data_IF_005729170181
#
_entry.id   IF_005729170181
#
_cell.length_a   1.000
_cell.length_b   1.000
_cell.length_c   1.000
_cell.angle_alpha   90.00
_cell.angle_beta   90.00
_cell.angle_gamma   90.00
#
_symmetry.space_group_name_H-M   'P 1'
#
loop_
_entity.id
_entity.type
_entity.pdbx_description
1 polymer ?
#
# COMPACT_ATOMS: atom_id res chain seq x y z
N UNK A 1 -11.56 22.61 8.09
CA UNK A 1 -10.78 22.81 6.74
C UNK A 1 -9.30 22.77 7.11
N UNK A 2 -8.36 23.32 8.17
CA UNK A 2 -7.05 23.20 8.57
C UNK A 2 -6.87 22.12 8.37
N UNK A 3 -7.34 20.89 9.20
CA UNK A 3 -7.14 19.38 9.34
C UNK A 3 -7.53 18.76 7.89
N UNK A 4 -8.22 19.25 7.29
CA UNK A 4 -8.09 18.35 6.01
C UNK A 4 -7.14 19.24 4.65
N UNK A 5 -6.99 20.13 4.73
CA UNK A 5 -5.48 21.08 4.02
C UNK A 5 -4.54 19.91 4.46
N UNK A 6 -3.89 19.14 5.78
CA UNK A 6 -2.97 19.09 6.16
C UNK A 6 -3.06 17.59 5.85
N UNK A 7 -4.45 17.20 5.95
CA UNK A 7 -4.61 14.83 5.33
C UNK A 7 -4.48 15.67 4.19
N UNK A 8 -4.54 16.32 2.93
CA UNK A 8 -4.84 16.31 1.87
C UNK A 8 -3.25 16.31 0.97
N UNK A 9 -2.61 17.54 1.99
CA UNK A 9 -1.07 17.36 1.51
C UNK A 9 -0.77 16.47 1.58
N UNK A 10 -0.79 15.65 3.00
CA UNK A 10 -0.21 14.23 3.15
C UNK A 10 -0.31 13.24 2.33
N UNK A 11 -1.96 13.06 1.82
CA UNK A 11 -2.67 12.09 1.06
C UNK A 11 -2.09 12.06 -0.66
N UNK A 12 -2.06 13.52 -0.67
CA UNK A 12 -1.36 13.58 -2.11
C UNK A 12 0.26 12.80 -2.61
N UNK A 13 1.05 13.00 -1.65
CA UNK A 13 1.84 12.81 -1.61
C UNK A 13 2.11 11.20 -1.60
N UNK A 14 1.11 10.68 -1.19
CA UNK A 14 1.05 8.63 -1.36
C UNK A 14 0.39 8.84 -2.25
N UNK A 15 -0.29 9.45 -3.18
CA UNK A 15 -0.81 9.41 -4.48
C UNK A 15 0.50 9.49 -5.45
N UNK A 16 1.25 10.69 -5.05
CA UNK A 16 2.50 10.91 -6.03
C UNK A 16 3.74 9.72 -6.01
N UNK A 17 3.77 8.78 -4.96
CA UNK A 17 4.58 7.91 -5.09
C UNK A 17 3.77 6.46 -5.77
N UNK A 18 2.71 6.27 -5.33
CA UNK A 18 1.79 5.42 -6.36
C UNK A 18 2.20 5.70 -7.65
N UNK A 19 2.16 6.85 -8.31
CA UNK A 19 1.88 6.96 -9.76
C UNK A 19 3.48 6.75 -10.19
N UNK A 20 4.80 7.29 -9.70
CA UNK A 20 6.05 7.01 -9.77
C UNK A 20 5.57 5.85 -9.76
N UNK A 21 5.90 5.03 -9.04
CA UNK A 21 5.83 3.68 -8.88
C UNK A 21 5.33 2.80 -10.15
N UNK A 22 3.93 3.58 -10.72
CA UNK A 22 2.83 2.98 -11.40
C UNK A 22 3.62 2.99 -13.13
N UNK A 23 4.58 4.41 -13.05
CA UNK A 23 5.59 4.56 -14.45
C UNK A 23 6.62 3.97 -14.45
N UNK A 24 6.89 3.42 -13.77
CA UNK A 24 7.96 2.39 -13.50
C UNK A 24 8.02 1.16 -13.25
N UNK A 25 6.37 0.65 -13.29
CA UNK A 25 6.18 -0.71 -13.70
C UNK A 25 5.92 -1.07 -14.73
N UNK A 26 6.24 0.03 -16.04
CA UNK A 26 6.02 -0.23 -17.56
C UNK A 26 7.45 -0.54 -17.78
N UNK A 27 8.49 -0.77 -17.06
CA UNK A 27 9.80 -0.71 -17.48
C UNK A 27 10.09 -2.11 -17.85
N UNK A 28 11.02 -2.63 -18.55
CA UNK A 28 11.03 -3.94 -18.96
C UNK A 28 11.84 -5.00 -17.89
N UNK A 29 12.46 -4.02 -17.43
CA UNK A 29 13.00 -4.58 -15.67
C UNK A 29 12.16 -3.44 -14.71
N UNK A 30 11.83 -4.24 -13.54
CA UNK A 30 11.68 -3.55 -12.41
C UNK A 30 12.79 -2.73 -11.69
N UNK A 31 12.64 -1.22 -11.63
CA UNK A 31 14.32 -0.48 -11.15
C UNK A 31 13.88 -0.96 -9.67
N UNK A 32 13.36 -1.48 -8.79
CA UNK A 32 13.43 -2.43 -7.68
C UNK A 32 13.76 -3.57 -7.31
N UNK A 33 13.71 -4.14 -8.83
CA UNK A 33 14.42 -5.31 -8.79
C UNK A 33 15.69 -5.69 -8.73
N UNK A 34 16.40 -5.23 -9.00
CA UNK A 34 18.27 -4.75 -9.55
C UNK A 34 19.06 -3.94 -8.77
N UNK A 35 20.24 -3.88 -8.52
CA UNK A 35 21.12 -3.26 -7.88
C UNK A 35 21.57 -2.47 -8.97
N UNK A 36 21.96 -2.94 -10.46
CA UNK A 36 22.45 -2.16 -11.40
C UNK A 36 21.95 -0.60 -11.74
N UNK A 37 21.75 0.34 -10.79
CA UNK A 37 21.55 1.55 -10.92
C UNK A 37 22.18 2.38 -10.36
N UNK A 38 22.04 3.78 -11.21
CA UNK A 38 22.86 4.89 -10.27
C UNK A 38 22.76 5.39 -9.16
N UNK A 39 21.32 5.06 -8.42
CA UNK A 39 21.00 5.43 -6.92
C UNK A 39 21.44 4.19 -6.07
N UNK A 40 21.90 3.45 -6.53
CA UNK A 40 22.47 2.07 -5.41
C UNK A 40 23.81 1.75 -4.65
N UNK A 41 24.16 1.39 -3.66
CA UNK A 41 25.18 1.59 -3.04
C UNK A 41 25.89 0.51 -3.15
N UNK A 42 27.21 0.39 -2.92
CA UNK A 42 28.29 -0.94 -3.05
C UNK A 42 27.81 -1.86 -1.95
N UNK A 43 26.64 -1.48 -0.98
CA UNK A 43 26.10 -2.31 -0.19
C UNK A 43 24.59 -3.27 -0.26
N UNK A 44 24.49 -2.64 -1.64
CA UNK A 44 23.12 -3.38 -2.44
C UNK A 44 23.21 -4.66 -2.69
N UNK A 45 22.43 -5.06 -2.54
CA UNK A 45 22.86 -7.20 -2.94
C UNK A 45 21.32 -7.42 -3.49
N UNK A 46 20.96 -8.13 -4.10
CA UNK A 46 20.11 -8.97 -4.86
C UNK A 46 20.03 -10.60 -4.63
N UNK A 47 20.93 -10.63 -3.78
CA UNK A 47 21.08 -12.16 -3.31
C UNK A 47 20.31 -12.20 -2.54
N UNK A 48 19.46 -13.14 -2.64
CA UNK A 48 18.22 -13.88 -1.73
C UNK A 48 19.53 -15.55 -1.38
N UNK A 49 19.91 -15.53 -0.12
CA UNK A 49 20.60 -16.56 0.12
C UNK A 49 20.45 -17.94 -0.17
N UNK A 50 20.78 -17.98 -1.57
CA UNK A 50 21.23 -19.32 -2.21
C UNK A 50 22.76 -19.20 -3.03
N UNK A 51 24.05 -19.81 -2.47
CA UNK A 51 24.84 -21.30 -2.50
C UNK A 51 25.07 -21.87 -1.20
N UNK A 52 24.42 -22.65 -1.14
CA UNK A 52 24.34 -23.77 0.15
C UNK A 52 24.01 -23.07 1.76
N UNK A 53 22.60 -22.94 1.47
CA UNK A 53 21.68 -23.23 2.50
C UNK A 53 21.40 -24.62 2.52
N UNK A 54 22.02 -26.19 2.43
CA UNK A 54 21.94 -27.10 2.00
C UNK A 54 22.31 -28.61 3.38
N UNK A 55 23.33 -27.74 3.99
CA UNK A 55 23.95 -28.41 5.11
C UNK A 55 24.38 -27.77 6.89
N UNK A 56 23.70 -27.24 7.23
CA UNK A 56 23.54 -26.49 8.04
C UNK A 56 22.53 -25.80 8.80
N UNK A 57 22.48 -26.34 10.14
CA UNK A 57 20.76 -25.32 10.70
C UNK A 57 20.80 -24.15 10.22
N UNK A 58 19.38 -24.27 9.98
CA UNK A 58 18.56 -23.04 9.34
C UNK A 58 18.42 -21.75 9.77
N UNK A 59 19.28 -21.42 10.85
CA UNK A 59 19.44 -20.54 11.80
C UNK A 59 20.52 -19.23 11.17
N UNK A 60 20.71 -18.93 9.70
CA UNK A 60 22.23 -18.03 9.32
C UNK A 60 21.75 -17.52 8.21
N UNK A 61 20.57 -17.71 6.98
CA UNK A 61 20.60 -17.22 5.97
C UNK A 61 19.49 -15.67 6.17
N UNK A 62 20.69 -14.88 6.95
CA UNK A 62 20.14 -13.62 7.19
C UNK A 62 21.52 -13.02 5.41
N UNK A 63 20.66 -11.48 5.46
CA UNK A 63 21.72 -10.52 4.65
C UNK A 63 22.77 -10.78 5.56
N UNK A 64 24.25 -10.58 5.17
CA UNK A 64 25.31 -10.10 5.75
C UNK A 64 24.82 -8.50 6.61
N UNK A 65 25.67 -8.21 7.59
CA UNK A 65 25.28 -7.14 8.32
C UNK A 65 25.66 -6.24 7.75
N UNK A 66 24.66 -5.24 7.36
CA UNK A 66 25.30 -3.89 6.64
C UNK A 66 24.78 -4.03 4.95
N UNK A 67 24.15 -5.18 4.63
CA UNK A 67 24.16 -5.57 3.37
C UNK A 67 22.14 -4.85 2.79
N UNK A 68 21.99 -4.64 2.21
CA UNK A 68 20.18 -3.46 2.17
C UNK A 68 20.02 -4.30 0.51
N UNK A 69 18.76 -4.45 0.61
CA UNK A 69 17.48 -5.19 -0.44
C UNK A 69 17.64 -3.63 -1.75
N UNK A 70 17.35 -4.36 -2.69
CA UNK A 70 17.26 -3.11 -3.99
C UNK A 70 16.10 -2.31 -3.45
N UNK A 71 15.07 -2.94 -3.24
CA UNK A 71 13.82 -2.05 -2.84
C UNK A 71 13.79 -1.16 -1.95
N UNK A 72 14.74 -1.29 -0.91
CA UNK A 72 14.49 -0.21 -0.02
C UNK A 72 15.93 0.97 0.12
N UNK A 73 16.60 0.30 -1.01
CA UNK A 73 17.60 1.22 -1.75
C UNK A 73 16.58 2.33 -2.49
N UNK A 74 15.64 1.24 -3.73
CA UNK A 74 15.10 2.28 -4.27
C UNK A 74 14.12 3.66 -3.54
N UNK A 75 13.45 2.97 -2.71
CA UNK A 75 12.68 3.61 -1.25
C UNK A 75 13.39 4.58 -1.00
N UNK A 76 14.63 4.93 -0.09
CA UNK A 76 14.82 5.59 0.24
C UNK A 76 16.03 6.76 -0.45
N UNK A 77 16.45 6.01 -1.37
CA UNK A 77 17.56 7.08 -1.99
C UNK A 77 17.14 7.26 -3.30
N UNK A 78 16.16 6.66 -3.96
CA UNK A 78 15.57 7.20 -5.25
C UNK A 78 14.43 7.70 -5.01
N UNK A 79 13.50 7.17 -4.90
CA UNK A 79 12.07 7.89 -4.32
C UNK A 79 11.77 9.40 -3.62
N UNK A 80 12.29 8.57 -1.87
CA UNK A 80 12.33 9.44 -0.99
C UNK A 80 13.48 10.27 -1.46
N UNK A 81 14.73 10.14 -1.20
CA UNK A 81 15.95 10.88 -1.22
C UNK A 81 16.13 11.08 -0.09
N UNK A 82 16.52 10.39 0.70
CA UNK A 82 16.62 10.93 2.58
C UNK A 82 17.91 12.16 2.79
N UNK A 83 17.56 13.02 3.29
CA UNK A 83 18.40 13.43 3.83
C UNK A 83 19.47 13.38 4.99
N UNK A 84 20.01 13.75 6.16
CA UNK A 84 20.44 13.15 6.96
C UNK A 84 19.81 13.36 8.13
N UNK A 85 18.91 14.79 8.22
CA UNK A 85 17.76 14.88 9.52
C UNK A 85 16.29 15.71 8.79
N UNK A 86 15.74 16.39 9.39
CA UNK A 86 14.65 17.06 9.37
C UNK A 86 15.42 18.18 9.38
N UNK A 87 16.45 18.63 9.94
CA UNK A 87 16.59 20.10 9.55
C UNK A 87 17.52 20.52 8.03
N UNK A 88 17.65 19.54 7.31
CA UNK A 88 18.45 19.26 5.99
C UNK A 88 17.47 19.14 5.47
N UNK A 89 16.46 19.73 4.30
CA UNK A 89 15.43 19.52 3.82
C UNK A 89 15.94 19.10 2.77
N UNK A 90 16.86 19.04 1.88
CA UNK A 90 17.52 18.16 0.89
C UNK A 90 17.13 19.39 -0.45
N UNK A 91 17.28 18.17 -1.75
CA UNK A 91 16.98 19.30 -2.76
C UNK A 91 15.44 18.22 -3.20
N UNK A 92 14.76 19.53 -4.20
CA UNK A 92 13.84 19.01 -4.36
C UNK A 92 13.80 18.18 -5.95
N UNK A 93 13.00 16.62 -5.52
CA UNK A 93 13.21 15.83 -6.69
C UNK A 93 12.29 16.10 -7.79
N UNK A 94 12.85 16.15 -9.22
CA UNK A 94 11.97 17.17 -10.10
C UNK A 94 11.14 16.01 -10.69
N UNK A 95 11.42 14.83 -10.75
CA UNK A 95 10.37 13.60 -11.03
C UNK A 95 9.30 13.35 -10.19
N UNK A 96 9.79 13.59 -8.96
CA UNK A 96 8.36 13.59 -7.84
C UNK A 96 7.45 14.80 -8.29
N UNK A 97 8.00 16.24 -8.44
CA UNK A 97 7.71 17.34 -8.80
C UNK A 97 6.65 17.25 -9.88
N UNK A 98 7.25 16.19 -11.16
CA UNK A 98 6.05 16.09 -12.23
C UNK A 98 5.20 15.45 -12.00
N UNK A 99 5.13 14.46 -11.19
CA UNK A 99 4.34 13.60 -10.53
C UNK A 99 3.21 13.95 -10.11
N UNK A 100 3.52 14.61 -8.82
CA UNK A 100 2.80 15.32 -8.17
C UNK A 100 2.05 16.42 -8.88
N UNK A 101 2.32 16.97 -9.68
CA UNK A 101 1.64 18.05 -10.83
C UNK A 101 0.47 17.32 -11.58
N UNK A 102 0.90 16.58 -12.30
CA UNK A 102 0.17 15.49 -12.89
C UNK A 102 -0.96 14.33 -12.23
N UNK A 103 -0.69 14.46 -10.87
CA UNK A 103 -1.41 14.31 -10.14
C UNK A 103 -2.48 14.89 -9.64
N UNK A 104 -2.08 16.23 -9.18
CA UNK A 104 -3.06 17.44 -8.91
C UNK A 104 -4.04 17.96 -9.96
N UNK A 105 -3.23 17.46 -11.33
CA UNK A 105 -3.89 17.49 -12.40
C UNK A 105 -5.52 16.80 -12.59
N UNK A 106 -5.15 15.13 -12.58
CA UNK A 106 -6.06 14.55 -12.63
C UNK A 106 -6.95 14.65 -11.44
N UNK A 107 -6.56 14.84 -9.92
CA UNK A 107 -7.80 15.37 -9.04
C UNK A 107 -8.31 16.41 -9.70
N UNK A 108 -8.10 17.98 -9.81
CA UNK A 108 -8.37 18.68 -10.53
C UNK A 108 -10.18 18.43 -11.11
N UNK A 109 -9.74 17.52 -12.43
CA UNK A 109 -10.17 17.20 -13.77
C UNK A 109 -11.03 16.33 -12.92
N UNK A 110 -11.41 14.95 -11.91
CA UNK A 110 -12.36 14.50 -11.32
C UNK A 110 -13.05 15.08 -10.58
N UNK A 111 -12.82 16.57 -10.35
CA UNK A 111 -13.70 17.67 -9.27
C UNK A 111 -14.13 18.84 -9.54
N UNK A 112 -13.66 19.29 -10.97
CA UNK A 112 -13.79 20.29 -11.60
C UNK A 112 -15.38 21.02 -11.76
N UNK A 113 -16.42 20.03 -12.46
CA UNK A 113 -17.58 19.69 -12.62
C UNK A 113 -18.75 19.71 -11.14
N UNK A 114 -17.98 19.34 -10.21
CA UNK A 114 -18.95 18.79 -8.91
C UNK A 114 -19.19 18.36 -8.90
N UNK A 115 -20.23 17.33 -7.82
CA UNK A 115 -20.66 16.33 -7.19
C UNK A 115 -21.04 16.10 -8.26
N UNK A 116 -21.61 15.83 -9.73
CA UNK A 116 -21.92 15.50 -10.75
C UNK A 116 -20.89 14.53 -11.05
N UNK A 117 -19.69 15.14 -11.56
CA UNK A 117 -18.81 14.42 -12.19
C UNK A 117 -18.26 13.53 -11.15
N UNK A 118 -17.81 13.92 -10.16
CA UNK A 118 -17.13 13.48 -9.14
C UNK A 118 -18.14 11.69 -8.96
N UNK A 119 -19.12 12.00 -8.39
CA UNK A 119 -20.26 10.57 -8.29
C UNK A 119 -19.97 9.53 -9.55
N UNK A 120 -20.01 10.70 -11.35
CA UNK A 120 -19.47 9.67 -12.27
C UNK A 120 -17.97 9.37 -12.07
N UNK A 121 -16.76 9.39 -12.27
CA UNK A 121 -15.63 8.87 -11.49
C UNK A 121 -15.67 8.31 -10.39
N UNK A 122 -16.41 8.45 -9.31
CA UNK A 122 -16.53 7.01 -8.28
C UNK A 122 -16.94 5.76 -8.71
N UNK A 123 -17.84 5.66 -9.67
CA UNK A 123 -18.25 4.77 -10.48
C UNK A 123 -16.99 3.94 -10.78
N UNK A 124 -16.00 4.09 -10.88
CA UNK A 124 -14.83 3.83 -11.63
C UNK A 124 -13.87 3.31 -10.36
N UNK A 125 -13.42 5.03 -9.64
CA UNK A 125 -12.39 4.23 -8.67
C UNK A 125 -12.94 3.71 -7.49
N UNK A 126 -14.16 3.56 -7.28
CA UNK A 126 -14.69 3.07 -6.38
C UNK A 126 -15.15 1.13 -6.24
N UNK A 127 -15.20 0.64 -7.58
CA UNK A 127 -15.27 -0.52 -8.13
C UNK A 127 -14.35 -1.54 -8.39
N UNK A 128 -13.69 -0.70 -9.47
CA UNK A 128 -12.54 -1.52 -9.89
C UNK A 128 -11.30 -1.76 -9.23
N UNK A 129 -10.75 -0.79 -8.04
CA UNK A 129 -10.06 -1.64 -6.98
C UNK A 129 -11.17 -3.09 -6.65
N UNK A 130 -11.84 -3.10 -6.54
CA UNK A 130 -12.65 -4.53 -6.11
C UNK A 130 -12.31 -5.93 -7.15
N UNK A 131 -12.34 -5.09 -8.21
CA UNK A 131 -11.90 -6.42 -9.45
C UNK A 131 -10.42 -6.57 -9.43
N UNK A 132 -9.43 -5.69 -8.96
CA UNK A 132 -7.85 -5.56 -8.99
C UNK A 132 -7.81 -7.03 -7.46
N UNK A 133 -8.67 -6.38 -6.35
CA UNK A 133 -8.85 -6.82 -5.18
C UNK A 133 -8.81 -8.66 -5.52
N UNK A 134 -9.74 -8.99 -6.22
CA UNK A 134 -10.05 -10.26 -6.69
C UNK A 134 -8.92 -10.86 -7.74
N UNK A 135 -8.45 -10.51 -8.28
CA UNK A 135 -7.06 -10.83 -9.22
C UNK A 135 -5.85 -11.48 -8.19
N UNK A 136 -5.56 -10.06 -7.64
CA UNK A 136 -4.30 -10.30 -6.42
C UNK A 136 -4.87 -11.35 -5.34
N UNK A 137 -6.25 -11.43 -4.59
CA UNK A 137 -6.41 -12.42 -3.98
C UNK A 137 -5.78 -13.89 -4.74
N UNK A 138 -7.08 -14.28 -5.99
CA UNK A 138 -6.72 -15.41 -6.82
C UNK A 138 -5.35 -15.69 -6.66
N UNK A 139 -4.71 -14.38 -7.24
CA UNK A 139 -2.77 -14.50 -7.47
C UNK A 139 -2.17 -15.02 -5.82
N UNK A 140 -2.46 -14.51 -4.91
CA UNK A 140 -2.12 -14.46 -3.34
C UNK A 140 -1.98 -16.08 -3.53
N UNK A 141 -3.41 -16.73 -3.09
CA UNK A 141 -3.66 -17.86 -2.64
C UNK A 141 -3.18 -18.87 -3.81
N UNK A 142 -2.54 -19.00 -4.64
CA UNK A 142 -1.84 -19.90 -5.51
C UNK A 142 -0.45 -19.82 -5.40
N UNK A 143 -0.44 -18.87 -4.88
CA UNK A 143 1.27 -18.77 -4.17
C UNK A 143 1.43 -19.85 -3.41
N UNK A 144 2.81 -20.13 -3.32
CA UNK A 144 3.19 -21.54 -1.97
C UNK A 144 3.52 -20.17 -1.02
N UNK A 145 3.28 -20.90 0.01
CA UNK A 145 3.31 -19.92 1.68
C UNK A 145 1.99 -19.20 1.74
N UNK A 146 1.07 -18.77 1.08
CA UNK A 146 -0.15 -17.84 1.08
C UNK A 146 -0.99 -18.28 2.20
N UNK A 147 -0.68 -19.72 2.61
CA UNK A 147 -1.57 -20.67 3.71
C UNK A 147 -1.04 -19.64 5.31
N UNK A 148 0.43 -20.12 5.09
CA UNK A 148 0.89 -19.72 6.36
C UNK A 148 0.59 -18.04 6.73
N UNK A 149 1.29 -17.18 5.69
CA UNK A 149 0.16 -15.63 5.71
C UNK A 149 -1.16 -15.75 6.03
N UNK A 150 -1.83 -16.79 5.71
CA UNK A 150 -3.53 -16.07 5.91
C UNK A 150 -3.89 -17.22 7.71
N UNK A 151 -3.00 -17.69 7.99
CA UNK A 151 -3.07 -18.44 9.41
C UNK A 151 -2.29 -17.13 10.02
N UNK A 152 -1.30 -16.86 9.88
CA UNK A 152 -0.91 -15.29 10.31
C UNK A 152 -1.79 -14.43 10.57
N UNK A 153 -2.77 -13.93 9.91
CA UNK A 153 -3.41 -13.47 9.68
C UNK A 153 -4.88 -13.55 11.02
N UNK A 154 -5.09 -14.87 10.70
CA UNK A 154 -6.53 -14.86 11.50
C UNK A 154 -5.91 -15.46 12.79
N UNK A 155 -5.00 -15.89 13.25
CA UNK A 155 -4.73 -16.68 14.19
C UNK A 155 -4.85 -15.90 15.28
N UNK A 156 -5.61 -15.66 16.82
CA UNK A 156 -5.95 -15.03 17.46
C UNK A 156 -5.25 -15.36 18.84
N UNK A 157 -4.24 -13.85 19.01
CA UNK A 157 -4.07 -14.26 20.50
C UNK A 157 -4.51 -13.59 21.30
N UNK A 158 -5.39 -14.32 22.43
CA UNK A 158 -6.18 -13.93 23.10
C UNK A 158 -5.58 -13.17 24.19
N UNK A 159 -4.34 -13.07 24.54
CA UNK A 159 -3.65 -12.29 25.92
C UNK A 159 -3.92 -11.02 25.48
N UNK A 160 -3.56 -10.28 23.87
CA UNK A 160 -3.53 -9.37 23.67
C UNK A 160 -5.31 -8.53 23.89
N UNK A 161 -6.11 -9.19 24.33
CA UNK A 161 -7.29 -8.45 24.42
C UNK A 161 -7.41 -7.98 25.85
N UNK A 162 -6.80 -8.30 26.63
CA UNK A 162 -5.98 -7.52 27.69
C UNK A 162 -5.70 -6.40 28.31
N UNK A 163 -4.61 -5.87 27.06
CA UNK A 163 -3.75 -5.05 26.64
C UNK A 163 -4.73 -3.40 26.12
N UNK A 164 -4.71 -2.46 26.95
CA UNK A 164 -5.79 -1.63 26.92
C UNK A 164 -5.03 -1.09 25.08
N UNK A 165 -4.27 -1.35 24.77
CA UNK A 165 -4.00 -0.73 23.37
C UNK A 165 -4.40 -1.06 22.36
N UNK A 166 -4.94 -2.58 22.41
CA UNK A 166 -5.31 -2.87 21.05
C UNK A 166 -7.05 -2.51 21.04
N UNK A 167 -7.53 -1.95 22.18
CA UNK A 167 -9.07 -1.40 21.87
C UNK A 167 -8.50 0.13 21.59
N UNK A 168 -7.73 0.72 22.14
CA UNK A 168 -7.49 1.98 21.10
C UNK A 168 -6.89 2.09 19.81
N UNK A 169 -6.13 1.13 19.78
CA UNK A 169 -6.11 0.84 17.79
C UNK A 169 -7.08 0.39 17.16
N UNK A 170 -8.09 -1.02 17.71
CA UNK A 170 -9.35 -1.10 16.66
C UNK A 170 -10.27 0.59 16.84
N UNK A 171 -10.95 0.96 18.15
CA UNK A 171 -11.23 2.76 17.84
C UNK A 171 -10.95 3.88 16.94
N UNK A 172 -9.22 3.94 17.11
CA UNK A 172 -8.76 4.46 15.95
C UNK A 172 -8.88 4.17 14.46
N UNK A 173 -8.78 2.90 14.33
CA UNK A 173 -8.91 2.39 12.89
C UNK A 173 -10.73 2.46 11.91
N UNK A 174 -11.48 2.75 13.36
CA UNK A 174 -12.50 2.34 12.64
C UNK A 174 -12.99 3.84 12.38
N UNK A 175 -12.26 4.96 13.44
CA UNK A 175 -12.69 6.33 13.64
C UNK A 175 -11.81 6.49 12.11
N UNK A 176 -10.94 6.96 11.36
CA UNK A 176 -10.04 6.99 10.52
C UNK A 176 -10.73 6.31 9.37
N UNK A 177 -10.87 4.33 9.17
CA UNK A 177 -11.68 4.31 8.15
C UNK A 177 -13.29 4.96 7.82
N UNK A 178 -13.54 5.23 8.55
CA UNK A 178 -14.86 5.98 7.88
C UNK A 178 -14.74 7.28 7.92
N UNK A 179 -13.92 8.28 8.47
CA UNK A 179 -13.07 9.80 8.05
C UNK A 179 -14.54 10.09 8.86
N UNK A 180 -14.70 10.10 10.35
CA UNK A 180 -15.82 10.71 11.01
C UNK A 180 -15.49 11.99 11.58
N UNK A 181 -16.46 12.92 11.37
CA UNK A 181 -15.83 14.67 11.93
C UNK A 181 -15.17 15.14 11.02
N UNK A 182 -14.78 14.25 9.80
CA UNK A 182 -14.03 15.51 8.80
C UNK A 182 -14.99 16.08 7.49
N UNK A 183 -16.07 16.16 7.93
CA UNK A 183 -17.55 16.95 6.84
C UNK A 183 -17.38 16.02 5.90
N UNK A 184 -16.13 15.68 5.38
CA UNK A 184 -17.23 14.74 3.98
C UNK A 184 -18.10 14.23 3.76
N UNK A 185 -18.61 13.19 4.91
CA UNK A 185 -19.63 12.52 5.18
C UNK A 185 -21.04 13.46 5.20
N UNK A 186 -20.94 14.84 6.26
CA UNK A 186 -22.04 15.58 6.32
C UNK A 186 -22.36 16.25 4.82
N UNK A 187 -21.39 16.55 4.02
CA UNK A 187 -21.18 17.02 2.73
C UNK A 187 -22.33 16.24 1.74
N UNK A 188 -21.76 15.05 1.43
CA UNK A 188 -22.23 14.24 0.92
C UNK A 188 -23.89 14.26 1.06
N UNK A 189 -24.24 14.19 2.50
CA UNK A 189 -25.89 13.94 3.04
C UNK A 189 -26.28 14.99 2.30
N UNK A 190 -25.95 16.36 2.57
CA UNK A 190 -26.38 17.47 1.84
C UNK A 190 -26.51 17.48 0.49
N UNK A 191 -26.46 16.53 -0.06
CA UNK A 191 -27.06 16.27 -1.67
C UNK A 191 -28.09 15.18 -1.73
N UNK A 192 -28.16 14.67 -0.75
CA UNK A 192 -29.07 13.53 -0.99
C UNK A 192 -30.36 14.25 -0.89
N UNK A 193 -30.80 13.21 -1.28
CA UNK A 193 -32.86 13.00 -0.97
C UNK A 193 -33.12 13.05 0.25
N UNK A 194 -34.34 13.92 0.69
CA UNK A 194 -34.90 14.61 1.84
C UNK A 194 -35.14 13.31 2.45
N UNK A 195 -35.65 12.29 1.75
CA UNK A 195 -36.70 11.46 2.41
C UNK A 195 -35.37 10.03 2.13
N UNK A 196 -34.50 9.78 1.44
CA UNK A 196 -33.67 9.08 1.55
C UNK A 196 -33.70 8.15 3.03
N UNK A 197 -33.67 7.10 3.16
CA UNK A 197 -33.00 6.30 4.05
C UNK A 197 -31.66 6.28 4.20
N UNK A 198 -31.39 6.93 5.06
CA UNK A 198 -30.12 7.19 5.76
C UNK A 198 -29.62 6.06 6.56
N UNK A 199 -30.54 5.31 7.23
CA UNK A 199 -30.10 4.12 8.37
C UNK A 199 -29.76 3.10 7.62
N UNK A 200 -30.11 2.72 6.47
CA UNK A 200 -29.85 1.45 5.82
C UNK A 200 -28.81 1.90 4.72
N UNK A 201 -28.41 3.08 4.95
CA UNK A 201 -27.43 3.48 3.64
C UNK A 201 -25.88 3.18 4.69
N UNK A 202 -26.07 4.03 6.12
CA UNK A 202 -24.86 3.53 7.25
C UNK A 202 -24.47 2.63 7.12
N UNK A 203 -25.52 1.13 7.72
CA UNK A 203 -25.54 -0.04 8.02
C UNK A 203 -24.69 -0.70 6.66
N UNK A 204 -25.22 -0.19 5.15
CA UNK A 204 -24.53 -0.76 4.45
C UNK A 204 -23.06 -0.35 4.01
N UNK A 205 -23.12 1.04 4.33
CA UNK A 205 -21.60 1.55 4.50
C UNK A 205 -21.01 0.48 5.37
N UNK A 206 -20.88 0.53 6.42
CA UNK A 206 -20.69 -0.18 7.63
C UNK A 206 -20.06 -1.51 7.03
N UNK A 207 -20.95 -2.54 6.65
CA UNK A 207 -20.41 -3.98 6.22
C UNK A 207 -19.83 -3.83 5.36
N UNK A 208 -19.81 -3.21 4.31
CA UNK A 208 -19.03 -3.11 2.59
C UNK A 208 -17.70 -2.49 3.37
N UNK A 209 -17.20 -1.44 4.09
CA UNK A 209 -16.59 -1.02 4.58
C UNK A 209 -15.18 -2.31 5.66
N UNK A 210 -16.10 -2.67 6.18
CA UNK A 210 -15.54 -3.75 7.50
C UNK A 210 -15.04 -5.10 6.39
N UNK A 211 -15.35 -5.40 5.61
CA UNK A 211 -15.70 -6.69 4.86
C UNK A 211 -14.93 -6.41 3.77
N UNK A 212 -14.62 -5.22 3.25
CA UNK A 212 -13.55 -4.84 2.42
C UNK A 212 -12.03 -4.79 3.06
N UNK A 213 -12.40 -4.62 4.22
CA UNK A 213 -11.09 -4.35 4.83
C UNK A 213 -10.72 -5.58 5.28
N UNK A 214 -11.68 -6.17 5.42
CA UNK A 214 -11.25 -7.85 6.28
C UNK A 214 -10.86 -8.73 5.00
N UNK A 215 -11.57 -8.52 3.93
CA UNK A 215 -11.11 -9.25 2.38
C UNK A 215 -9.80 -8.62 1.77
N UNK A 216 -9.35 -7.41 2.21
CA UNK A 216 -8.34 -6.77 1.98
C UNK A 216 -6.73 -7.91 2.66
N UNK A 217 -6.63 -7.50 3.79
CA UNK A 217 -6.33 -8.97 4.47
C UNK A 217 -5.74 -9.69 4.23
N UNK A 218 -6.62 -10.79 3.74
CA UNK A 218 -6.40 -12.17 2.83
C UNK A 218 -5.37 -12.02 1.88
N UNK A 219 -5.67 -10.62 0.79
CA UNK A 219 -5.06 -10.30 -0.32
C UNK A 219 -3.56 -9.96 0.37
N UNK A 220 -3.51 -9.11 1.23
CA UNK A 220 -2.04 -8.30 1.85
C UNK A 220 -1.28 -9.60 2.74
N UNK A 221 -1.88 -10.53 3.45
CA UNK A 221 -1.06 -11.56 4.18
C UNK A 221 -1.17 -12.84 2.84
N UNK A 222 -1.59 -13.20 1.85
CA UNK A 222 -1.22 -14.19 1.44
C UNK A 222 -0.30 -14.08 0.07
N UNK A 223 0.29 -12.80 0.21
CA UNK A 223 1.06 -12.12 -0.47
C UNK A 223 2.33 -11.90 0.23
N UNK A 224 2.39 -11.45 1.57
CA UNK A 224 3.80 -11.65 2.38
C UNK A 224 3.91 -13.16 2.70
N UNK A 225 2.78 -14.29 3.06
CA UNK A 225 3.33 -15.42 3.29
C UNK A 225 4.17 -15.65 2.26
N UNK A 226 3.70 -16.08 1.01
CA UNK A 226 4.82 -16.18 -0.18
C UNK A 226 6.04 -15.64 -0.11
N UNK A 227 6.16 -14.67 0.47
CA UNK A 227 7.56 -13.58 0.33
C UNK A 227 8.18 -13.88 1.83
N UNK A 228 7.62 -14.54 2.98
CA UNK A 228 8.36 -15.20 3.62
C UNK A 228 8.79 -16.44 3.80
N UNK A 229 8.08 -17.32 3.00
CA UNK A 229 8.69 -18.34 2.23
C UNK A 229 9.76 -18.49 1.58
N UNK A 230 9.71 -17.82 0.34
CA UNK A 230 11.00 -17.55 -0.16
C UNK A 230 12.06 -16.84 0.10
N UNK A 231 11.76 -16.11 1.16
CA UNK A 231 13.05 -15.71 2.08
C UNK A 231 13.91 -16.87 2.90
N UNK A 232 13.14 -17.74 3.35
CA UNK A 232 12.75 -18.75 4.52
C UNK A 232 12.79 -17.59 6.15
N UNK A 233 12.31 -16.45 6.41
CA UNK A 233 12.30 -15.84 7.78
C UNK A 233 10.48 -15.55 7.87
N UNK A 234 10.32 -15.33 9.52
CA UNK A 234 9.19 -15.30 9.93
C UNK A 234 8.33 -13.76 9.11
N UNK A 235 6.92 -14.70 9.03
CA UNK A 235 6.12 -13.28 8.66
C UNK A 235 6.11 -11.71 9.46
N UNK A 236 6.26 -11.86 10.53
CA UNK A 236 6.46 -10.89 10.97
C UNK A 236 7.67 -10.13 10.91
N UNK A 237 9.03 -10.41 9.71
CA UNK A 237 9.59 -9.80 9.90
C UNK A 237 9.74 -9.26 8.30
N UNK A 238 8.18 -9.67 7.51
CA UNK A 238 7.98 -9.19 6.12
C UNK A 238 6.89 -7.82 6.67
N UNK A 239 6.54 -7.88 7.49
CA UNK A 239 4.97 -7.27 7.90
C UNK A 239 5.59 -5.79 7.98
N UNK A 240 6.23 -4.83 6.87
CA UNK A 240 6.44 -3.24 7.62
C UNK A 240 4.89 -3.06 7.75
N UNK A 241 5.04 -1.63 8.61
CA UNK A 241 4.08 -1.10 8.90
C UNK A 241 3.90 0.32 8.13
N UNK A 242 2.92 0.89 8.13
CA UNK A 242 2.53 2.55 7.12
C UNK A 242 2.99 2.35 5.48
N UNK A 243 3.26 3.54 5.07
CA UNK A 243 3.81 3.33 3.68
C UNK A 243 5.34 1.91 3.78
N UNK A 244 5.76 1.59 4.19
CA UNK A 244 7.11 0.37 3.59
C UNK A 244 6.05 -0.27 3.35
N UNK A 245 5.33 -1.09 3.77
CA UNK A 245 4.03 -2.11 3.64
C UNK A 245 3.98 -1.77 1.87
N UNK A 246 3.58 -0.68 1.56
CA UNK A 246 2.61 -0.88 0.15
C UNK A 246 3.91 -0.38 -0.65
N UNK A 247 5.03 0.59 -0.45
CA UNK A 247 6.14 0.50 -0.78
C UNK A 247 7.09 0.13 -1.22
N UNK A 248 7.42 -1.06 -0.06
CA UNK A 248 8.28 -2.09 0.21
C UNK A 248 8.11 -3.08 0.38
N UNK A 249 7.31 -3.31 1.15
CA UNK A 249 6.84 -5.45 1.09
C UNK A 249 6.34 -5.45 0.05
N UNK A 250 5.38 -5.56 -0.34
CA UNK A 250 4.26 -5.26 -1.88
C UNK A 250 5.35 -5.35 -2.50
N UNK A 251 5.67 -4.41 -3.38
CA UNK A 251 6.81 -4.16 -4.35
C UNK A 251 7.98 -5.24 -4.49
N UNK A 252 8.56 -5.94 -3.65
CA UNK A 252 9.41 -6.76 -3.18
C UNK A 252 8.44 -8.39 -3.53
N UNK A 253 7.54 -8.40 -2.69
CA UNK A 253 6.64 -9.46 -3.27
C UNK A 253 6.57 -9.80 -4.54
N UNK A 254 6.50 -8.97 -5.19
CA UNK A 254 6.37 -9.17 -6.98
C UNK A 254 7.21 -9.25 -7.22
N UNK A 255 8.43 -8.69 -7.15
CA UNK A 255 9.77 -9.16 -7.84
C UNK A 255 10.10 -10.76 -7.65
N UNK A 256 9.35 -11.00 -7.29
CA UNK A 256 9.62 -12.83 -6.71
C UNK A 256 8.53 -13.70 -8.20
N UNK A 257 7.27 -12.83 -8.17
CA UNK A 257 6.68 -13.40 -8.97
C UNK A 257 6.93 -13.75 -10.24
N UNK A 258 6.09 -14.79 -11.65
CA UNK A 258 6.44 -14.17 -12.95
C UNK A 258 5.59 -13.25 -13.45
N UNK A 259 6.08 -12.12 -14.33
CA UNK A 259 5.72 -11.03 -14.94
C UNK A 259 5.37 -10.03 -14.17
N UNK A 260 6.29 -9.63 -13.08
CA UNK A 260 6.31 -9.19 -12.07
C UNK A 260 5.53 -7.26 -12.33
N UNK A 261 5.95 -7.21 -13.45
CA UNK A 261 5.44 -5.54 -14.17
C UNK A 261 3.88 -5.90 -14.02
N UNK A 262 3.38 -6.82 -14.10
CA UNK A 262 1.37 -6.64 -14.15
C UNK A 262 1.49 -6.54 -12.96
N UNK A 263 1.33 -7.16 -11.59
CA UNK A 263 1.20 -7.55 -10.49
C UNK A 263 1.45 -5.64 -10.02
N UNK A 264 2.58 -5.67 -10.08
CA UNK A 264 3.12 -4.09 -9.64
C UNK A 264 2.14 -3.29 -10.23
N UNK A 265 2.34 -3.26 -11.44
CA UNK A 265 0.57 -1.68 -11.91
C UNK A 265 -0.39 -1.98 -12.02
N UNK A 266 -0.69 -3.54 -11.49
CA UNK A 266 -2.34 -3.69 -10.92
C UNK A 266 -2.73 -3.00 -9.98
N UNK A 267 -1.45 -3.16 -8.96
CA UNK A 267 -1.33 -2.98 -7.35
C UNK A 267 -1.38 -1.47 -7.55
N UNK A 268 -0.19 -0.79 -8.22
CA UNK A 268 -0.01 0.74 -8.32
C UNK A 268 -0.97 1.42 -8.66
N UNK A 269 -1.94 0.86 -10.00
CA UNK A 269 -3.29 1.05 -9.80
C UNK A 269 -4.27 1.34 -8.90
N UNK A 270 -4.81 0.01 -8.42
CA UNK A 270 -5.34 0.07 -7.40
C UNK A 270 -5.44 1.08 -6.37
N UNK A 271 -4.06 1.16 -5.82
CA UNK A 271 -3.62 2.16 -4.85
C UNK A 271 -4.11 3.81 -5.25
N UNK A 272 -3.72 4.02 -6.17
CA UNK A 272 -4.09 4.78 -7.24
C UNK A 272 -5.68 5.59 -7.47
N UNK A 273 -6.75 4.39 -7.48
CA UNK A 273 -7.59 4.31 -7.54
C UNK A 273 -8.53 4.83 -6.11
N UNK A 274 -8.25 3.80 -5.07
CA UNK A 274 -8.15 3.97 -3.58
C UNK A 274 -8.29 5.68 -3.55
N UNK A 275 -6.86 6.06 -3.49
CA UNK A 275 -6.62 7.31 -3.29
C UNK A 275 -7.22 8.17 -3.78
N UNK A 276 -7.50 8.75 -5.32
CA UNK A 276 -8.34 9.53 -5.73
C UNK A 276 -9.59 9.33 -5.96
N UNK A 277 -10.21 8.10 -5.30
CA UNK A 277 -11.78 8.25 -4.72
C UNK A 277 -11.70 8.83 -3.19
N UNK A 278 -10.56 8.97 -2.48
CA UNK A 278 -10.76 9.26 -1.16
C UNK A 278 -10.15 10.79 -1.39
N UNK A 279 -9.87 11.36 -1.75
CA UNK A 279 -9.04 12.89 -2.41
C UNK A 279 -10.70 13.92 -3.13
#
# INVERSE_FOLDING_TARGET
MVIVFFCNTYYIMVLTWGAYYLCHSFAATLPWGTCNNTWNSPACSERIGSSNCSNGTAANCHLPAGMQSPIVEFWERKVLDLSSGLEEVGDISWQLTLCLLATWIVVYFCVWKGVKTTGKVVYFTATFPYIILIILFVRGVTLPGALEGIIYYLQPDWSKLGEAQVWIDAGTQIFFSYAIGLGALTALGSYNQFNNDCYKDAFILALVNSGTSFFAGFVVFSILGFMAQERGVDISEVAESGPGLAFIAYPKAVTLMPFPQVWAALFFIMLLLLGLGSQ
#
